data_IF_564179650834
#
_entry.id   IF_564179650834
#
_cell.length_a   1.000
_cell.length_b   1.000
_cell.length_c   1.000
_cell.angle_alpha   90.00
_cell.angle_beta   90.00
_cell.angle_gamma   90.00
#
_symmetry.space_group_name_H-M   'P 1'
#
loop_
_entity.id
_entity.type
_entity.pdbx_description
1 polymer ?
#
# COMPACT_ATOMS: atom_id res chain seq x y z
N UNK A 1 82.35 4.16 -6.04
CA UNK A 1 80.90 3.71 -5.88
C UNK A 1 80.83 3.18 -7.19
N UNK A 2 80.25 1.59 -7.57
CA UNK A 2 80.46 0.82 -8.19
C UNK A 2 79.03 0.94 -9.19
N UNK A 3 79.43 0.46 -10.82
CA UNK A 3 78.58 0.79 -11.92
C UNK A 3 77.53 -0.23 -12.21
N UNK A 4 76.50 0.24 -12.62
CA UNK A 4 75.74 -0.88 -13.49
C UNK A 4 74.85 -0.13 -14.39
N UNK A 5 74.79 -0.11 -15.85
CA UNK A 5 73.87 0.05 -16.88
C UNK A 5 73.24 -1.14 -17.22
N UNK A 6 72.32 -1.34 -18.04
CA UNK A 6 71.24 -2.03 -18.87
C UNK A 6 69.78 -2.40 -18.63
N UNK A 7 68.95 -2.47 -19.30
CA UNK A 7 68.50 -2.66 -20.51
C UNK A 7 67.36 -2.59 -20.93
N UNK A 8 66.45 -2.24 -22.43
CA UNK A 8 65.38 -2.06 -22.65
C UNK A 8 64.59 -3.38 -23.07
N UNK A 9 63.16 -3.65 -22.66
CA UNK A 9 61.92 -4.50 -22.70
C UNK A 9 60.82 -4.08 -22.40
N UNK A 10 60.06 -3.67 -23.59
CA UNK A 10 58.62 -4.55 -23.64
C UNK A 10 57.95 -5.20 -24.23
N UNK A 11 57.03 -6.24 -23.85
CA UNK A 11 55.36 -5.94 -23.94
C UNK A 11 55.35 -6.58 -22.90
N UNK A 12 53.63 -6.37 -22.60
CA UNK A 12 52.13 -6.99 -22.84
C UNK A 12 52.36 -8.39 -21.69
N UNK A 13 51.31 -8.52 -20.88
CA UNK A 13 50.31 -9.34 -20.77
C UNK A 13 49.15 -9.08 -19.27
N UNK A 14 47.83 -9.15 -20.00
CA UNK A 14 46.74 -9.20 -19.47
C UNK A 14 46.58 -9.48 -17.88
N UNK A 15 45.30 -8.20 -17.12
CA UNK A 15 45.01 -8.71 -16.01
C UNK A 15 43.39 -7.43 -16.07
N UNK A 16 43.25 -7.93 -16.57
CA UNK A 16 41.56 -7.34 -16.57
C UNK A 16 40.72 -8.33 -15.30
N UNK A 17 41.10 -7.24 -14.07
CA UNK A 17 40.09 -7.53 -12.86
C UNK A 17 38.83 -6.71 -13.36
N UNK A 18 37.74 -7.03 -13.40
CA UNK A 18 36.58 -6.37 -13.49
C UNK A 18 36.17 -6.22 -11.86
N UNK A 19 36.69 -5.52 -11.02
CA UNK A 19 36.20 -4.92 -9.85
C UNK A 19 35.57 -4.35 -10.40
N UNK A 20 34.22 -4.68 -10.09
CA UNK A 20 32.78 -3.99 -9.85
C UNK A 20 32.24 -2.88 -9.20
N UNK A 21 32.20 -1.47 -9.37
CA UNK A 21 32.24 -1.21 -7.94
C UNK A 21 30.95 -1.10 -7.36
N UNK A 22 31.05 -1.61 -6.16
CA UNK A 22 29.93 -1.92 -5.08
C UNK A 22 29.23 -0.58 -4.97
N UNK A 23 28.01 -0.74 -6.04
CA UNK A 23 27.16 0.48 -6.05
C UNK A 23 26.67 0.61 -4.22
N UNK A 24 27.11 1.96 -3.99
CA UNK A 24 26.72 2.32 -2.57
C UNK A 24 25.03 2.47 -2.52
N UNK A 25 24.01 1.74 -2.09
CA UNK A 25 22.67 2.31 -2.07
C UNK A 25 22.55 3.49 -1.32
N UNK A 26 22.62 4.88 -2.18
CA UNK A 26 22.60 6.10 -1.70
C UNK A 26 21.41 6.23 -0.93
N UNK A 27 20.82 6.23 0.55
CA UNK A 27 19.76 6.39 0.55
C UNK A 27 19.37 7.52 0.09
N UNK A 28 18.03 6.90 -0.68
CA UNK A 28 16.90 7.68 -1.47
C UNK A 28 16.18 8.87 -0.32
N UNK A 29 17.18 9.87 -0.41
CA UNK A 29 16.20 11.39 0.15
C UNK A 29 14.86 10.99 -0.21
N UNK A 30 13.66 11.03 0.79
CA UNK A 30 12.14 10.93 0.30
C UNK A 30 11.65 12.06 -0.47
N UNK A 31 11.83 11.54 -2.21
CA UNK A 31 11.43 12.86 -3.13
C UNK A 31 10.03 12.97 -3.25
N UNK A 32 9.43 13.55 -2.66
CA UNK A 32 7.88 14.12 -2.85
C UNK A 32 7.83 13.85 -4.19
N UNK A 33 7.01 12.70 -4.17
CA UNK A 33 6.15 12.62 -5.55
C UNK A 33 5.78 13.71 -6.14
N UNK A 34 6.04 14.91 -7.36
CA UNK A 34 5.61 15.91 -7.92
C UNK A 34 3.96 16.32 -7.89
N UNK A 35 3.36 17.05 -7.20
CA UNK A 35 1.84 17.59 -7.33
C UNK A 35 1.01 17.20 -8.43
N UNK A 36 2.01 17.31 -9.72
CA UNK A 36 1.22 17.08 -10.86
C UNK A 36 2.22 15.32 -11.55
N UNK A 37 2.22 14.47 -10.61
CA UNK A 37 2.35 13.06 -11.19
C UNK A 37 1.45 12.16 -11.82
N UNK A 38 2.09 11.44 -13.14
CA UNK A 38 0.80 10.98 -14.13
C UNK A 38 1.52 9.51 -13.90
N UNK A 39 0.30 8.49 -14.08
CA UNK A 39 0.73 7.26 -14.00
C UNK A 39 1.64 7.09 -15.05
N UNK A 40 2.72 5.88 -14.43
CA UNK A 40 4.00 5.27 -15.17
C UNK A 40 3.53 4.36 -16.70
N UNK A 41 4.11 4.24 -16.92
CA UNK A 41 3.62 3.50 -18.29
C UNK A 41 3.14 2.20 -17.80
N UNK A 42 1.75 1.90 -18.40
CA UNK A 42 0.85 1.01 -18.17
C UNK A 42 0.16 0.35 -16.49
N UNK A 43 0.75 1.35 -15.34
CA UNK A 43 0.24 1.57 -14.82
C UNK A 43 -1.69 2.39 -14.56
N UNK A 44 -2.55 1.62 -13.33
CA UNK A 44 -3.75 2.20 -13.45
C UNK A 44 -3.81 3.09 -12.91
N UNK A 45 -5.29 4.07 -13.24
CA UNK A 45 -5.36 5.25 -12.82
C UNK A 45 -5.69 4.58 -11.04
N UNK A 46 -6.23 3.85 -10.73
CA UNK A 46 -6.70 3.18 -9.65
C UNK A 46 -5.02 3.15 -9.29
N UNK A 47 -4.11 1.71 -9.38
CA UNK A 47 -2.92 1.67 -8.73
C UNK A 47 -2.16 3.16 -8.78
N UNK A 48 -2.13 3.92 -9.57
CA UNK A 48 -1.31 5.45 -9.52
C UNK A 48 -2.12 6.45 -8.12
N UNK A 49 -3.47 6.12 -8.20
CA UNK A 49 -4.26 6.82 -6.72
C UNK A 49 -3.71 6.09 -5.73
N UNK A 50 -3.69 4.79 -5.51
CA UNK A 50 -3.50 3.82 -4.39
C UNK A 50 -1.65 4.17 -3.79
N UNK A 51 -0.69 4.66 -4.84
CA UNK A 51 0.23 5.02 -4.60
C UNK A 51 0.68 6.15 -3.99
N UNK A 52 0.01 7.34 -4.59
CA UNK A 52 0.36 8.70 -4.20
C UNK A 52 -0.76 8.43 -2.96
N UNK A 53 -1.90 7.94 -2.56
CA UNK A 53 -1.74 7.80 -1.32
C UNK A 53 -1.13 7.30 -0.04
N UNK A 54 -0.98 6.01 -0.53
CA UNK A 54 0.18 5.81 0.71
C UNK A 54 1.47 7.03 0.84
N UNK A 55 1.99 7.53 -0.08
CA UNK A 55 3.43 8.10 -0.47
C UNK A 55 3.07 9.20 0.33
N UNK A 56 1.58 9.88 0.60
CA UNK A 56 1.42 11.07 0.87
C UNK A 56 0.81 10.82 2.71
N UNK A 57 0.54 9.42 2.86
CA UNK A 57 0.21 8.89 3.89
C UNK A 57 1.48 8.93 5.23
N UNK A 58 2.45 7.87 4.10
CA UNK A 58 4.06 8.04 4.67
C UNK A 58 4.55 9.64 5.27
N UNK A 59 4.51 10.34 4.53
CA UNK A 59 5.17 12.19 5.03
C UNK A 59 3.81 12.33 5.71
N UNK A 60 3.01 12.05 6.07
CA UNK A 60 2.09 12.73 7.59
C UNK A 60 1.09 13.42 6.77
N UNK A 61 1.19 13.72 5.48
CA UNK A 61 -0.12 14.32 4.63
C UNK A 61 -1.39 13.72 4.60
N UNK A 62 -2.02 13.45 5.44
CA UNK A 62 -3.12 12.92 5.54
C UNK A 62 -4.27 13.16 4.75
N UNK A 63 -4.28 14.31 4.84
CA UNK A 63 -5.34 15.06 4.12
C UNK A 63 -5.21 15.02 2.28
N UNK A 64 -3.69 15.28 2.06
CA UNK A 64 -3.80 14.65 0.84
C UNK A 64 -3.89 13.42 0.16
N UNK A 65 -3.80 11.95 1.77
CA UNK A 65 -3.33 10.82 1.08
C UNK A 65 -5.07 10.34 1.33
N UNK A 66 -5.93 10.94 2.15
CA UNK A 66 -7.68 10.76 1.92
C UNK A 66 -8.07 11.33 0.78
N UNK A 67 -7.52 12.09 0.19
CA UNK A 67 -8.48 12.56 -0.76
C UNK A 67 -7.67 11.34 -2.32
N UNK A 68 -6.51 10.43 -2.38
CA UNK A 68 -6.22 9.87 -3.24
C UNK A 68 -6.60 8.80 -2.64
N UNK A 69 -7.18 7.86 -2.15
CA UNK A 69 -7.56 7.01 -1.48
C UNK A 69 -8.98 7.06 -1.74
N UNK A 70 -9.70 8.51 -1.87
CA UNK A 70 -11.18 8.47 -2.29
C UNK A 70 -11.08 8.60 -3.70
N UNK A 71 -10.72 9.01 -4.40
CA UNK A 71 -10.22 9.27 -5.99
C UNK A 71 -9.98 7.47 -6.49
N UNK A 72 -9.41 6.58 -5.99
CA UNK A 72 -9.21 5.09 -5.98
C UNK A 72 -10.70 4.78 -5.80
N UNK A 73 -10.93 4.87 -4.46
CA UNK A 73 -12.51 4.13 -4.52
C UNK A 73 -13.54 4.87 -5.76
N UNK A 74 -13.32 5.88 -6.14
CA UNK A 74 -13.96 6.37 -7.34
C UNK A 74 -14.41 5.12 -8.52
N UNK A 75 -12.44 5.05 -8.78
CA UNK A 75 -12.40 4.16 -10.03
C UNK A 75 -13.01 2.85 -9.49
N UNK A 76 -12.75 2.04 -7.97
CA UNK A 76 -13.28 0.87 -7.81
C UNK A 76 -14.02 1.11 -6.67
N UNK A 77 -15.47 1.08 -6.67
CA UNK A 77 -15.92 1.73 -5.59
C UNK A 77 -15.63 0.13 -4.55
N UNK A 78 -16.35 -0.93 -5.07
CA UNK A 78 -15.94 -1.98 -3.96
C UNK A 78 -14.11 -2.41 -3.68
N UNK A 79 -13.25 -1.79 -3.98
CA UNK A 79 -12.07 -1.92 -3.79
C UNK A 79 -11.67 -1.97 -2.38
N UNK A 80 -11.51 -3.21 -1.49
CA UNK A 80 -11.28 -3.53 -0.30
C UNK A 80 -9.97 -2.40 0.67
N UNK A 81 -9.02 -2.61 -0.67
CA UNK A 81 -7.92 -1.98 0.16
C UNK A 81 -7.89 -0.61 0.02
N UNK A 82 -8.52 0.06 -1.24
CA UNK A 82 -8.83 1.96 -0.66
C UNK A 82 -9.57 1.78 -0.15
N UNK A 83 -10.95 1.08 0.12
CA UNK A 83 -12.28 1.23 1.06
C UNK A 83 -11.09 1.44 2.69
N UNK A 84 -10.33 0.75 3.07
CA UNK A 84 -9.65 0.29 4.58
C UNK A 84 -8.59 2.00 4.29
N UNK A 85 -7.67 2.15 3.71
CA UNK A 85 -6.73 3.23 3.33
C UNK A 85 -7.41 4.40 3.48
N UNK A 86 -8.76 4.73 2.67
CA UNK A 86 -9.16 6.14 3.03
C UNK A 86 -9.75 5.95 4.48
N UNK A 87 -10.38 5.00 5.12
CA UNK A 87 -10.71 5.29 6.34
C UNK A 87 -9.38 5.19 7.45
N UNK A 88 -8.57 4.54 7.42
CA UNK A 88 -7.28 4.72 8.15
C UNK A 88 -7.02 6.69 7.88
N UNK A 89 -7.01 7.00 6.89
CA UNK A 89 -6.60 8.21 6.58
C UNK A 89 -8.10 9.18 7.56
N UNK A 90 -9.25 9.16 7.25
CA UNK A 90 -10.36 9.47 8.48
C UNK A 90 -10.56 9.58 9.49
N UNK A 91 -9.65 8.26 10.25
CA UNK A 91 -9.62 7.99 12.01
C UNK A 91 -8.40 9.10 12.41
N UNK A 92 -7.16 9.27 11.49
CA UNK A 92 -6.36 10.09 11.62
C UNK A 92 -6.90 11.59 11.84
N UNK A 93 -7.73 11.75 10.78
CA UNK A 93 -8.40 13.39 10.56
C UNK A 93 -9.53 13.50 11.90
N UNK A 94 -9.99 12.59 12.12
CA UNK A 94 -10.78 12.58 13.27
C UNK A 94 -10.46 12.68 14.58
N UNK A 95 -9.22 12.55 14.54
CA UNK A 95 -8.41 12.57 15.85
C UNK A 95 -8.19 11.28 16.92
N UNK A 96 -8.96 10.35 16.21
CA UNK A 96 -8.60 8.80 16.29
C UNK A 96 -7.38 8.09 15.50
N UNK A 97 -7.00 8.18 16.18
CA UNK A 97 -5.15 7.82 15.74
C UNK A 97 -5.03 6.83 16.06
N UNK A 98 -4.71 5.51 14.74
CA UNK A 98 -4.57 4.06 15.02
C UNK A 98 -3.15 4.53 15.38
N UNK A 99 -2.80 4.13 16.53
CA UNK A 99 -1.69 4.04 17.45
C UNK A 99 -0.28 2.99 16.17
N UNK A 100 0.81 3.83 15.35
CA UNK A 100 1.83 3.18 14.95
C UNK A 100 2.04 2.38 14.20
N UNK A 101 2.73 2.19 13.29
CA UNK A 101 3.36 1.20 12.28
C UNK A 101 3.49 0.41 12.61
N UNK A 102 3.05 -0.74 12.76
CA UNK A 102 3.53 -2.18 12.59
C UNK A 102 2.51 -3.54 12.65
N UNK A 103 1.63 -3.89 11.53
CA UNK A 103 0.83 -5.80 11.56
C UNK A 103 -0.62 -5.71 12.99
N UNK A 104 -0.34 -4.66 14.00
CA UNK A 104 -1.67 -5.02 14.71
C UNK A 104 -2.68 -3.91 13.62
N UNK A 105 -3.07 -5.18 12.34
CA UNK A 105 -4.26 -4.62 12.17
C UNK A 105 -5.29 -4.89 12.72
N UNK A 106 -6.02 -3.34 13.29
CA UNK A 106 -6.79 -3.24 14.20
C UNK A 106 -8.43 -4.20 14.12
N UNK A 107 -8.73 -4.99 15.10
CA UNK A 107 -9.65 -5.86 15.33
C UNK A 107 -11.11 -5.66 14.51
N UNK A 108 -11.07 -3.87 13.96
CA UNK A 108 -11.76 -3.73 13.06
C UNK A 108 -11.24 -4.42 11.17
N UNK A 109 -10.09 -3.50 10.99
CA UNK A 109 -9.33 -4.09 9.83
C UNK A 109 -9.17 -5.43 9.31
N UNK A 110 -9.42 -6.53 10.74
CA UNK A 110 -9.13 -7.59 10.35
C UNK A 110 -10.23 -8.05 10.14
N UNK A 111 -11.37 -7.95 10.44
CA UNK A 111 -12.99 -8.35 10.34
C UNK A 111 -13.49 -7.63 9.11
N UNK A 112 -12.82 -6.41 8.30
CA UNK A 112 -13.37 -6.16 7.40
C UNK A 112 -13.00 -7.07 6.35
N UNK A 113 -11.68 -7.30 6.76
CA UNK A 113 -11.02 -8.03 5.32
C UNK A 113 -11.20 -9.34 5.41
N UNK A 114 -11.34 -9.67 6.65
CA UNK A 114 -11.92 -11.44 6.44
C UNK A 114 -13.55 -11.26 5.70
N UNK A 115 -14.33 -10.56 5.95
CA UNK A 115 -16.11 -10.20 6.03
C UNK A 115 -15.81 -9.94 4.11
N UNK A 116 -14.90 -8.81 3.52
CA UNK A 116 -14.58 -8.79 1.88
C UNK A 116 -14.42 -9.90 1.35
N UNK A 117 -12.90 -10.86 1.85
CA UNK A 117 -12.99 -11.87 1.15
C UNK A 117 -13.92 -12.58 0.72
N UNK A 118 -14.10 -12.86 2.15
CA UNK A 118 -15.37 -14.55 2.29
C UNK A 118 -16.79 -14.13 1.60
N UNK A 119 -16.95 -12.20 1.08
CA UNK A 119 -17.99 -12.08 0.52
C UNK A 119 -17.65 -12.44 -1.54
N UNK A 120 -16.38 -12.14 -1.35
CA UNK A 120 -15.65 -12.46 -2.81
C UNK A 120 -15.68 -13.81 -3.01
N UNK A 121 -15.98 -15.00 -2.11
CA UNK A 121 -15.94 -16.04 -2.35
C UNK A 121 -17.56 -16.56 -2.00
N UNK A 122 -18.14 -16.03 -2.18
CA UNK A 122 -19.72 -16.20 -1.87
C UNK A 122 -19.91 -17.12 -0.80
N UNK A 123 -18.89 -16.60 0.31
CA UNK A 123 -18.85 -17.42 1.40
C UNK A 123 -20.08 -16.22 2.52
N UNK A 124 -21.45 -16.17 2.36
CA UNK A 124 -21.92 -14.83 2.79
C UNK A 124 -22.14 -15.47 3.98
N UNK A 125 -22.52 -16.32 5.12
CA UNK A 125 -22.06 -16.69 6.32
C UNK A 125 -20.82 -15.80 7.24
N UNK A 126 -19.99 -16.47 6.52
CA UNK A 126 -18.52 -16.32 7.05
C UNK A 126 -18.61 -14.28 7.09
N UNK A 127 -18.80 -14.30 6.22
CA UNK A 127 -18.70 -12.40 5.56
C UNK A 127 -20.25 -11.56 6.84
N UNK A 128 -20.92 -12.06 7.52
CA UNK A 128 -21.91 -11.72 8.02
C UNK A 128 -21.07 -11.66 9.39
N UNK A 129 -20.66 -12.30 9.73
CA UNK A 129 -19.93 -12.92 11.16
C UNK A 129 -18.83 -11.85 11.18
N UNK A 130 -18.12 -11.59 10.24
CA UNK A 130 -16.89 -10.75 10.24
C UNK A 130 -17.30 -9.02 9.98
N UNK A 131 -18.12 -9.01 9.43
CA UNK A 131 -18.46 -7.51 9.13
C UNK A 131 -19.46 -7.20 10.43
N UNK A 132 -20.26 -8.01 11.30
CA UNK A 132 -20.96 -7.40 12.69
C UNK A 132 -20.14 -7.38 13.67
N UNK A 133 -18.58 -7.69 13.67
CA UNK A 133 -17.38 -8.11 14.57
C UNK A 133 -16.95 -6.70 14.32
N UNK A 134 -16.64 -6.33 12.91
CA UNK A 134 -15.78 -5.07 12.58
C UNK A 134 -17.03 -3.82 13.10
N UNK A 135 -18.54 -4.11 13.10
CA UNK A 135 -19.44 -3.17 13.39
C UNK A 135 -19.12 -2.99 14.98
N UNK A 136 -18.94 -3.88 15.74
CA UNK A 136 -18.83 -4.05 17.04
C UNK A 136 -17.65 -3.21 17.90
N UNK A 137 -16.06 -3.61 16.63
CA UNK A 137 -15.19 -3.19 17.07
C UNK A 137 -15.42 -1.15 17.33
N UNK A 138 -15.95 -1.05 16.01
CA UNK A 138 -16.26 0.28 15.61
C UNK A 138 -17.58 0.63 15.68
N UNK A 139 -18.95 0.61 16.42
CA UNK A 139 -19.81 1.09 16.63
C UNK A 139 -20.07 2.38 15.32
N UNK A 140 -21.50 2.74 14.87
CA UNK A 140 -22.02 3.67 13.79
C UNK A 140 -20.61 3.59 12.84
N UNK A 141 -19.98 2.57 12.48
CA UNK A 141 -18.93 3.05 11.12
C UNK A 141 -20.02 2.51 10.19
N UNK A 142 -20.26 3.31 9.18
CA UNK A 142 -21.19 3.49 8.18
C UNK A 142 -20.66 2.20 6.72
N UNK A 143 -19.35 1.72 6.76
CA UNK A 143 -18.82 0.71 6.02
C UNK A 143 -19.42 -0.80 6.27
N UNK A 144 -18.57 -1.14 7.67
CA UNK A 144 -18.67 -2.12 8.22
C UNK A 144 -20.60 -2.42 8.18
N UNK A 145 -21.60 -1.37 8.42
CA UNK A 145 -23.36 -1.27 8.13
C UNK A 145 -23.30 -1.45 6.74
N UNK A 146 -22.79 -0.54 6.12
CA UNK A 146 -22.71 -0.38 4.51
C UNK A 146 -22.69 -2.34 4.03
N UNK A 147 -21.39 -2.98 4.50
CA UNK A 147 -21.06 -4.30 3.82
C UNK A 147 -22.10 -5.56 4.71
N UNK A 148 -22.68 -5.07 5.98
CA UNK A 148 -23.20 -6.12 6.87
C UNK A 148 -24.92 -5.89 6.16
N UNK A 149 -25.09 -4.86 5.33
CA UNK A 149 -26.74 -4.85 4.25
C UNK A 149 -26.31 -5.36 3.07
N UNK A 150 -24.94 -5.27 2.53
CA UNK A 150 -24.58 -5.75 0.97
C UNK A 150 -25.01 -7.44 0.83
N UNK A 151 -23.75 -8.27 2.23
CA UNK A 151 -24.25 -9.68 2.46
C UNK A 151 -25.11 -9.93 3.14
N UNK A 152 -26.18 -9.32 3.49
CA UNK A 152 -28.02 -10.09 4.27
C UNK A 152 -28.63 -9.92 2.77
N UNK A 153 -28.69 -8.65 1.95
CA UNK A 153 -28.55 -9.03 0.53
C UNK A 153 -28.75 -10.15 -0.13
N UNK A 154 -27.27 -10.57 -0.38
CA UNK A 154 -26.54 -11.89 -1.01
C UNK A 154 -27.51 -13.09 -0.58
N UNK A 155 -27.60 -13.52 0.98
CA UNK A 155 -27.79 -14.14 1.71
C UNK A 155 -29.64 -14.57 1.29
N UNK A 156 -30.38 -13.36 1.32
CA UNK A 156 -31.98 -13.70 1.20
C UNK A 156 -32.13 -13.58 -0.08
N UNK A 157 -30.99 -13.50 -1.18
CA UNK A 157 -31.29 -13.68 -2.95
C UNK A 157 -30.55 -14.93 -3.16
N UNK A 158 -29.84 -15.64 -2.40
CA UNK A 158 -29.22 -16.95 -2.82
C UNK A 158 -30.28 -18.20 -2.11
N UNK A 159 -31.50 -17.64 -1.64
CA UNK A 159 -32.39 -18.67 -0.84
C UNK A 159 -33.71 -18.73 -1.94
N UNK A 160 -33.83 -17.87 -2.60
CA UNK A 160 -35.18 -17.84 -3.73
C UNK A 160 -34.32 -18.84 -4.93
#
# INVERSE_FOLDING_TARGET
MNISVLTKALPAILGLTLVAPIHKVAAQTPNALPVAARPARGESNYDFQMRLGYAASQREDYATALIRFRNALYLRPKDRNATIAYYNMLDILDGNKPESKDTAKSAYDRYMRIGYSATDNQDYQTALINFRRALNARPNDPYAAQALRNVRTYIQRGNQ
#
